data_IF_297593928140
#
_entry.id   IF_297593928140
#
_cell.length_a   1.000
_cell.length_b   1.000
_cell.length_c   1.000
_cell.angle_alpha   90.00
_cell.angle_beta   90.00
_cell.angle_gamma   90.00
#
_symmetry.space_group_name_H-M   'P 1'
#
loop_
_entity.id
_entity.type
_entity.pdbx_description
1 polymer ?
#
# COMPACT_ATOMS: atom_id res chain seq x y z
N UNK A 1 6.05 5.03 -5.95
CA UNK A 1 4.27 4.35 -6.08
C UNK A 1 4.24 2.67 -5.61
N UNK A 2 3.69 2.00 -4.91
CA UNK A 2 3.69 0.82 -4.60
C UNK A 2 2.40 -0.39 -4.95
N UNK A 3 2.49 -1.02 -5.30
CA UNK A 3 1.57 -2.02 -5.48
C UNK A 3 1.55 -3.00 -4.12
N UNK A 4 0.37 -3.30 -3.43
CA UNK A 4 0.19 -4.24 -2.56
C UNK A 4 -0.78 -5.55 -3.25
N UNK A 5 -0.17 -6.60 -3.04
CA UNK A 5 -0.86 -7.83 -3.75
C UNK A 5 -1.55 -8.37 -2.06
N UNK A 6 -2.77 -8.47 -2.22
CA UNK A 6 -3.32 -9.15 -1.82
C UNK A 6 -4.29 -10.24 -1.54
N UNK A 7 -5.11 -11.21 -1.00
CA UNK A 7 -5.38 -12.35 -1.64
C UNK A 7 -6.62 -12.50 -2.15
N UNK A 8 -7.06 -11.54 -2.48
CA UNK A 8 -8.66 -11.12 -3.30
C UNK A 8 -8.16 -9.82 -4.01
N UNK A 9 -7.41 -9.10 -4.14
CA UNK A 9 -7.39 -8.11 -4.79
C UNK A 9 -5.64 -7.52 -4.83
N UNK A 10 -5.56 -6.40 -5.69
CA UNK A 10 -4.70 -5.11 -5.60
C UNK A 10 -4.93 -3.97 -5.26
N UNK A 11 -4.17 -3.13 -4.66
CA UNK A 11 -4.06 -1.53 -3.75
C UNK A 11 -2.71 -1.51 -4.13
N UNK A 12 -3.13 0.09 -5.21
CA UNK A 12 -1.70 0.49 -5.50
C UNK A 12 -1.86 2.46 -5.21
N UNK A 13 -0.89 2.59 -4.46
CA UNK A 13 -0.72 4.03 -3.93
C UNK A 13 0.48 4.21 -3.98
N UNK A 14 0.44 5.31 -2.99
CA UNK A 14 2.06 5.91 -2.02
C UNK A 14 2.05 4.96 -0.96
N UNK A 15 3.33 4.30 -0.76
CA UNK A 15 3.63 4.02 0.96
C UNK A 15 3.51 5.71 1.81
N UNK A 16 2.69 5.45 2.40
CA UNK A 16 2.91 6.99 3.35
C UNK A 16 3.55 6.86 5.53
N UNK A 17 3.39 5.94 5.64
CA UNK A 17 4.03 5.81 7.05
C UNK A 17 3.88 4.34 6.98
N UNK A 18 4.62 3.52 8.22
CA UNK A 18 4.27 2.65 9.00
C UNK A 18 3.35 3.07 10.38
N UNK A 19 2.77 2.57 10.91
CA UNK A 19 1.90 2.60 12.28
C UNK A 19 2.71 2.04 13.11
N UNK A 20 1.72 2.48 14.47
CA UNK A 20 2.77 2.08 16.07
C UNK A 20 3.07 0.13 15.82
N UNK A 21 1.85 -0.20 15.27
CA UNK A 21 0.98 -1.75 15.26
C UNK A 21 2.03 -2.55 14.18
N UNK A 22 3.11 -1.74 13.19
CA UNK A 22 3.73 -2.11 12.33
C UNK A 22 2.89 -2.64 10.92
N UNK A 23 1.49 -2.09 10.69
CA UNK A 23 0.98 -1.71 9.67
C UNK A 23 1.72 -0.95 8.80
N UNK A 24 1.58 -0.98 7.33
CA UNK A 24 1.87 -0.15 6.47
C UNK A 24 1.06 0.79 5.65
N UNK A 25 0.35 1.74 5.96
CA UNK A 25 -0.51 2.93 5.19
C UNK A 25 0.20 3.48 3.83
N UNK A 26 -1.41 3.12 2.91
CA UNK A 26 -0.93 3.59 1.53
C UNK A 26 -2.09 4.49 1.34
N UNK A 27 -1.73 5.23 0.70
CA UNK A 27 -2.80 6.21 0.63
C UNK A 27 -3.24 6.26 -1.40
N UNK A 28 -3.95 5.92 -1.78
CA UNK A 28 -4.66 5.55 -2.78
C UNK A 28 -4.96 6.84 -3.48
N UNK A 29 -5.11 6.69 -4.82
CA UNK A 29 -5.17 8.15 -6.15
C UNK A 29 -6.56 8.37 -5.69
N UNK A 30 -7.13 8.35 -4.90
CA UNK A 30 -8.69 8.79 -4.28
C UNK A 30 -8.00 9.93 -3.11
N UNK A 31 -6.87 9.49 -2.45
CA UNK A 31 -6.10 9.80 -1.55
C UNK A 31 -7.10 9.28 -0.17
N UNK A 32 -7.46 8.73 -0.56
CA UNK A 32 -8.08 7.50 0.56
C UNK A 32 -6.76 6.80 1.36
N UNK A 33 -7.15 6.65 2.81
CA UNK A 33 -5.51 5.83 3.39
C UNK A 33 -6.02 4.37 3.83
N UNK A 34 -5.72 3.63 3.51
CA UNK A 34 -5.73 2.18 3.83
C UNK A 34 -4.45 1.42 4.85
N UNK A 35 -5.05 0.98 5.74
CA UNK A 35 -3.84 0.06 6.69
C UNK A 35 -3.57 -1.29 5.92
N UNK A 36 -2.75 -1.55 5.73
CA UNK A 36 -2.56 -2.97 5.10
C UNK A 36 -1.59 -3.66 6.40
N UNK A 37 -2.01 -4.63 7.11
CA UNK A 37 -1.21 -5.77 7.96
C UNK A 37 -1.12 -6.42 6.90
N UNK A 38 -0.78 -7.00 5.93
CA UNK A 38 -0.71 -7.99 5.10
C UNK A 38 -0.77 -7.97 3.95
N UNK A 39 0.01 -8.70 3.20
CA UNK A 39 0.31 -8.58 1.57
C UNK A 39 1.69 -8.78 1.58
N UNK A 40 1.95 -8.65 0.13
CA UNK A 40 3.01 -8.81 -0.67
C UNK A 40 3.21 -7.17 -1.37
N UNK A 41 4.87 -6.34 -1.30
CA UNK A 41 4.58 -4.93 -1.66
C UNK A 41 5.78 -4.76 -2.79
N UNK A 42 5.29 -4.54 -3.23
CA UNK A 42 5.92 -4.59 -4.99
C UNK A 42 6.14 -2.85 -5.01
N UNK A 43 7.38 -2.35 -5.41
CA UNK A 43 7.70 -0.79 -5.85
C UNK A 43 7.36 -0.66 -6.99
N UNK A 44 6.39 0.43 -7.65
CA UNK A 44 6.83 0.91 -8.86
C UNK A 44 7.44 1.30 -9.55
N UNK A 45 8.04 1.58 -10.61
CA UNK A 45 9.07 3.09 -11.01
C UNK A 45 8.26 2.89 -12.10
N UNK A 46 7.97 4.38 -12.47
CA UNK A 46 7.94 4.71 -14.24
C UNK A 46 9.05 4.46 -15.13
N UNK A 47 8.72 3.56 -15.71
CA UNK A 47 9.74 3.43 -17.22
C UNK A 47 10.32 4.81 -17.79
#
# INVERSE_FOLDING_TARGET
>A
RVRVELPASELVGVADSITAAGALVVLDDAGDRHEVTVGDVVHLRAG
#
